data_IF_022079796089
#
_entry.id   IF_022079796089
#
_cell.length_a   1.000
_cell.length_b   1.000
_cell.length_c   1.000
_cell.angle_alpha   90.00
_cell.angle_beta   90.00
_cell.angle_gamma   90.00
#
_symmetry.space_group_name_H-M   'P 1'
#
loop_
_entity.id
_entity.type
_entity.pdbx_description
1 polymer ?
#
# COMPACT_ATOMS: atom_id res chain seq x y z
N UNK A 1 -2.94 -15.04 -24.07
CA UNK A 1 -2.76 -14.91 -22.58
C UNK A 1 -3.40 -15.21 -21.87
N UNK A 2 -2.82 -15.81 -20.68
CA UNK A 2 -3.79 -15.32 -19.44
C UNK A 2 -4.02 -14.32 -18.84
N UNK A 3 -5.59 -14.12 -18.34
CA UNK A 3 -6.03 -13.17 -17.71
C UNK A 3 -5.34 -12.14 -16.58
N UNK A 4 -4.60 -13.32 -15.93
CA UNK A 4 -3.70 -12.41 -14.48
C UNK A 4 -2.46 -11.90 -15.27
N UNK A 5 -1.61 -12.55 -16.27
CA UNK A 5 -0.31 -12.04 -16.82
C UNK A 5 -1.12 -10.94 -17.39
N UNK A 6 -2.14 -11.16 -18.37
CA UNK A 6 -2.42 -10.07 -18.86
C UNK A 6 -2.87 -8.31 -18.43
N UNK A 7 -3.15 -8.73 -17.41
CA UNK A 7 -3.57 -7.65 -16.57
C UNK A 7 -2.45 -6.93 -15.15
N UNK A 8 -1.54 -8.26 -15.14
CA UNK A 8 -0.21 -7.31 -14.63
C UNK A 8 0.54 -6.58 -15.59
N UNK A 9 0.29 -7.02 -16.78
CA UNK A 9 1.12 -6.27 -17.76
C UNK A 9 0.35 -4.80 -18.14
N UNK A 10 -0.77 -4.75 -17.95
CA UNK A 10 -2.06 -3.83 -18.48
C UNK A 10 -1.77 -2.72 -17.39
N UNK A 11 -1.65 -3.16 -15.88
CA UNK A 11 -1.60 -2.68 -14.64
C UNK A 11 0.11 -2.76 -13.81
N UNK A 12 1.14 -2.09 -14.13
CA UNK A 12 2.48 -2.12 -13.60
C UNK A 12 2.36 -1.39 -12.18
N UNK A 13 1.57 -1.03 -11.80
CA UNK A 13 0.95 -0.26 -10.36
C UNK A 13 0.59 -1.41 -9.42
N UNK A 14 0.28 -2.49 -9.79
CA UNK A 14 -0.14 -3.57 -8.94
C UNK A 14 0.36 -4.74 -9.29
N UNK A 15 0.82 -5.17 -7.92
CA UNK A 15 1.55 -6.38 -7.85
C UNK A 15 0.38 -7.49 -8.22
N UNK A 16 1.12 -8.97 -8.93
CA UNK A 16 1.09 -10.13 -9.58
C UNK A 16 -0.31 -10.62 -8.01
N UNK A 17 0.23 -10.10 -6.49
CA UNK A 17 -0.84 -10.85 -5.78
C UNK A 17 -2.46 -10.14 -5.35
N UNK A 18 -1.64 -8.48 -5.61
CA UNK A 18 -3.23 -7.79 -5.96
C UNK A 18 -4.03 -7.99 -7.10
N UNK A 19 -3.68 -8.07 -8.48
CA UNK A 19 -4.21 -8.73 -9.21
C UNK A 19 -5.06 -9.92 -9.13
N UNK A 20 -4.24 -10.75 -8.66
CA UNK A 20 -4.82 -12.38 -8.12
C UNK A 20 -6.21 -12.55 -7.18
N UNK A 21 -5.54 -11.26 -5.72
CA UNK A 21 -6.47 -11.09 -5.55
C UNK A 21 -7.99 -10.42 -5.74
N UNK A 22 -8.10 -9.49 -6.45
CA UNK A 22 -9.25 -8.59 -7.52
C UNK A 22 -9.95 -9.63 -8.52
N UNK A 23 -9.18 -10.39 -9.16
CA UNK A 23 -9.62 -11.70 -9.80
C UNK A 23 -10.78 -12.88 -9.06
N UNK A 24 -9.74 -13.41 -7.65
CA UNK A 24 -10.40 -13.94 -6.83
C UNK A 24 -11.48 -13.19 -5.94
N UNK A 25 -11.65 -12.16 -5.97
CA UNK A 25 -13.03 -11.41 -5.04
C UNK A 25 -13.68 -11.15 -6.09
N UNK A 26 -14.08 -11.62 -7.71
CA UNK A 26 -14.92 -11.43 -8.66
C UNK A 26 -15.24 -10.03 -9.29
N UNK A 27 -13.88 -9.10 -8.91
CA UNK A 27 -13.81 -7.88 -9.34
C UNK A 27 -13.28 -7.86 -11.10
N UNK A 28 -13.52 -8.60 -11.45
CA UNK A 28 -12.72 -8.76 -12.93
C UNK A 28 -14.55 -10.12 -13.51
N UNK A 29 -14.53 -9.00 -14.99
CA UNK A 29 -15.82 -9.63 -15.63
C UNK A 29 -14.71 -9.74 -16.98
N UNK A 30 -15.15 -11.17 -17.72
CA UNK A 30 -14.53 -11.26 -18.91
C UNK A 30 -16.45 -11.57 -19.73
N UNK A 31 -16.21 -10.39 -20.73
CA UNK A 31 -17.76 -10.51 -21.52
C UNK A 31 -18.73 -10.65 -20.38
N UNK A 32 -18.87 -9.74 -19.58
CA UNK A 32 -19.93 -9.64 -18.54
C UNK A 32 -19.92 -10.94 -17.48
N UNK A 33 -18.97 -11.70 -17.43
CA UNK A 33 -19.13 -13.05 -16.34
C UNK A 33 -17.65 -13.02 -15.56
N UNK A 34 -17.70 -13.43 -14.27
CA UNK A 34 -16.68 -13.59 -13.88
C UNK A 34 -16.16 -14.09 -14.08
N UNK A 35 -14.49 -14.39 -14.08
CA UNK A 35 -13.31 -15.02 -14.53
C UNK A 35 -12.34 -15.71 -13.15
N UNK A 36 -11.38 -16.61 -13.84
CA UNK A 36 -10.50 -17.23 -12.47
C UNK A 36 -9.48 -16.52 -13.19
N UNK A 37 -8.21 -16.25 -12.63
CA UNK A 37 -6.75 -15.92 -12.78
C UNK A 37 -5.98 -16.91 -14.47
N UNK A 38 -6.49 -17.73 -14.31
CA UNK A 38 -5.77 -18.55 -15.40
C UNK A 38 -6.86 -19.16 -16.29
N UNK A 39 -7.33 -18.17 -16.48
CA UNK A 39 -8.64 -17.91 -17.38
C UNK A 39 -7.80 -17.37 -19.25
N UNK A 40 -8.01 -18.08 -20.03
CA UNK A 40 -7.22 -18.05 -21.30
C UNK A 40 -7.71 -16.43 -21.97
N UNK A 41 -7.49 -15.56 -22.20
CA UNK A 41 -7.62 -14.44 -23.01
C UNK A 41 -8.07 -14.68 -24.68
N UNK A 42 -8.99 -14.35 -25.11
CA UNK A 42 -9.11 -14.10 -26.78
C UNK A 42 -8.89 -12.76 -27.31
N UNK A 43 -9.06 -12.83 -28.53
CA UNK A 43 -8.94 -11.56 -28.90
C UNK A 43 -10.10 -11.09 -29.45
N UNK A 44 -10.53 -9.94 -28.73
CA UNK A 44 -12.23 -9.42 -28.94
C UNK A 44 -13.05 -9.57 -27.44
N UNK A 45 -12.12 -10.09 -26.31
CA UNK A 45 -12.46 -10.26 -24.93
C UNK A 45 -12.53 -8.94 -24.63
N UNK A 46 -13.62 -8.75 -24.27
CA UNK A 46 -14.07 -7.10 -23.49
C UNK A 46 -13.80 -7.96 -21.91
N UNK A 47 -12.67 -7.09 -21.02
CA UNK A 47 -12.31 -7.37 -19.90
C UNK A 47 -12.73 -6.01 -19.38
N UNK A 48 -13.66 -6.07 -18.02
CA UNK A 48 -13.92 -5.20 -17.18
C UNK A 48 -13.12 -5.16 -15.87
N UNK A 49 -12.51 -4.53 -15.16
CA UNK A 49 -12.00 -4.38 -13.55
C UNK A 49 -12.71 -3.17 -12.81
N UNK A 50 -12.73 -3.98 -11.50
CA UNK A 50 -12.91 -2.81 -10.85
C UNK A 50 -11.89 -2.54 -9.66
N UNK A 51 -11.49 -1.48 -9.41
CA UNK A 51 -10.52 -1.25 -8.32
C UNK A 51 -11.20 -0.49 -7.35
N UNK A 52 -11.38 -0.90 -6.21
CA UNK A 52 -12.01 -0.54 -4.97
C UNK A 52 -10.97 0.40 -4.56
N UNK A 53 -11.59 1.90 -3.81
CA UNK A 53 -10.60 2.95 -3.17
C UNK A 53 -9.70 1.88 -2.38
N UNK A 54 -8.44 2.29 -1.68
CA UNK A 54 -8.11 1.86 -0.70
C UNK A 54 -8.85 2.17 0.90
N UNK A 55 -9.47 1.42 1.33
CA UNK A 55 -9.87 1.86 2.58
C UNK A 55 -8.53 2.49 3.81
N UNK A 56 -9.23 3.42 4.64
CA UNK A 56 -8.07 3.95 5.55
C UNK A 56 -8.19 2.66 6.70
N UNK A 57 -7.08 2.78 7.78
CA UNK A 57 -7.06 1.65 9.13
C UNK A 57 -7.71 2.90 9.99
N UNK A 58 -8.49 2.20 10.39
CA UNK A 58 -9.33 3.20 11.87
C UNK A 58 -8.90 2.95 12.89
N UNK A 59 -8.04 2.32 13.15
CA UNK A 59 -6.81 1.84 14.41
C UNK A 59 -5.85 2.96 14.36
N UNK A 60 -6.04 3.51 13.09
CA UNK A 60 -4.40 4.62 13.03
C UNK A 60 -5.08 5.82 12.35
N UNK A 61 -4.57 6.92 13.15
CA UNK A 61 -4.86 8.55 13.03
C UNK A 61 -3.60 8.64 12.52
N UNK A 62 -4.14 10.12 12.02
CA UNK A 62 -2.79 10.72 11.41
C UNK A 62 -2.67 12.09 12.46
N UNK A 63 -1.37 12.08 13.30
CA UNK A 63 -0.62 12.90 14.05
C UNK A 63 0.17 13.47 13.93
N UNK A 64 0.16 15.14 13.91
CA UNK A 64 1.51 16.37 13.45
C UNK A 64 2.26 15.93 14.59
N UNK A 65 3.59 15.82 13.92
CA UNK A 65 4.84 15.25 14.77
C UNK A 65 5.70 16.41 13.47
N UNK A 66 6.96 16.42 14.63
CA UNK A 66 8.37 17.09 13.72
C UNK A 66 9.25 15.16 13.27
N UNK A 67 9.10 15.71 11.88
CA UNK A 67 10.06 14.50 11.14
C UNK A 67 10.80 15.15 10.78
N UNK A 68 12.22 14.26 11.25
CA UNK A 68 13.59 14.94 10.55
C UNK A 68 14.26 13.92 9.78
N UNK A 69 13.39 15.14 8.14
CA UNK A 69 13.54 14.38 7.24
C UNK A 69 14.94 14.72 6.11
N UNK A 70 15.25 13.87 6.03
CA UNK A 70 17.08 13.75 5.33
C UNK A 70 17.27 13.78 3.88
N UNK A 71 15.79 13.45 3.35
CA UNK A 71 15.48 13.19 1.75
C UNK A 71 13.79 12.97 1.61
N UNK A 72 13.68 13.70 0.75
CA UNK A 72 11.66 13.28 0.16
C UNK A 72 11.76 13.91 -1.24
N UNK A 73 11.35 13.02 -1.88
CA UNK A 73 10.62 12.58 -3.41
C UNK A 73 9.39 12.05 -3.45
N UNK A 74 9.22 12.26 -4.72
CA UNK A 74 7.84 11.00 -5.36
C UNK A 74 7.37 9.68 -5.29
N UNK A 75 8.88 9.50 -5.05
CA UNK A 75 9.16 8.10 -4.66
C UNK A 75 9.18 7.70 -3.23
N UNK A 76 10.66 7.90 -2.05
CA UNK A 76 10.87 7.72 -1.09
C UNK A 76 11.25 9.07 -0.16
N UNK A 77 10.79 8.34 1.08
CA UNK A 77 10.93 9.41 2.33
C UNK A 77 12.05 8.65 3.22
N UNK A 78 13.07 9.75 3.37
CA UNK A 78 14.35 9.00 4.06
C UNK A 78 14.05 10.24 5.64
N UNK A 79 13.84 9.56 6.37
CA UNK A 79 13.64 10.17 7.94
C UNK A 79 15.17 9.15 8.84
N UNK A 80 15.40 10.65 9.48
CA UNK A 80 16.39 10.29 10.41
C UNK A 80 15.15 10.31 12.02
N UNK A 81 14.58 8.86 12.26
CA UNK A 81 14.06 8.70 13.37
C UNK A 81 15.17 8.69 14.97
N UNK A 82 14.94 9.46 15.65
CA UNK A 82 15.18 9.88 16.90
C UNK A 82 14.89 8.56 17.74
N UNK A 83 16.00 8.51 18.90
CA UNK A 83 15.69 7.18 19.77
C UNK A 83 14.39 7.49 20.48
N UNK A 84 13.75 6.58 21.30
CA UNK A 84 12.46 6.95 22.23
C UNK A 84 11.14 6.91 21.10
N UNK A 85 11.49 6.61 19.49
CA UNK A 85 10.04 7.20 19.26
C UNK A 85 9.95 5.88 18.27
N UNK A 86 8.87 4.85 18.60
CA UNK A 86 8.55 4.01 18.23
C UNK A 86 7.72 4.44 16.41
N UNK A 87 7.92 3.14 15.77
CA UNK A 87 7.79 3.19 14.23
C UNK A 87 6.08 3.12 14.61
N UNK A 88 5.60 1.54 15.05
CA UNK A 88 4.38 1.22 14.75
C UNK A 88 3.67 1.00 15.61
N UNK A 89 2.49 1.65 15.84
CA UNK A 89 1.46 1.37 17.13
C UNK A 89 1.49 -0.17 17.66
N UNK A 90 2.18 -0.21 19.19
CA UNK A 90 1.91 -1.79 19.38
C UNK A 90 1.12 -1.87 20.76
N UNK A 91 0.79 -2.59 21.45
CA UNK A 91 -0.16 -2.80 22.75
C UNK A 91 0.87 -2.01 23.94
N UNK A 92 -0.13 -0.88 24.31
CA UNK A 92 0.67 -0.03 24.83
C UNK A 92 0.98 1.45 24.67
N UNK A 93 1.54 0.89 23.58
CA UNK A 93 1.43 2.69 22.66
C UNK A 93 0.96 2.64 20.76
N UNK A 94 -0.22 2.88 21.09
CA UNK A 94 -1.05 2.66 19.93
C UNK A 94 -1.18 4.08 19.30
N UNK A 95 -0.73 5.16 19.85
CA UNK A 95 -0.82 6.56 18.87
C UNK A 95 0.84 6.87 18.95
N UNK A 96 1.16 8.49 18.65
CA UNK A 96 2.54 8.78 18.71
C UNK A 96 3.99 8.21 17.75
N UNK A 97 3.59 7.08 16.73
CA UNK A 97 4.02 6.60 16.15
C UNK A 97 4.50 7.12 14.98
N UNK A 98 6.04 6.89 14.34
CA UNK A 98 6.32 7.30 13.08
C UNK A 98 5.29 7.27 12.29
N UNK A 99 4.70 6.19 12.01
CA UNK A 99 3.64 5.81 11.19
C UNK A 99 2.61 6.87 11.40
N UNK A 100 1.94 7.17 12.44
CA UNK A 100 1.18 8.24 12.63
C UNK A 100 1.51 10.00 12.59
N UNK A 101 2.62 10.15 12.56
CA UNK A 101 3.47 11.29 11.96
C UNK A 101 3.51 10.76 10.56
N UNK A 102 3.77 10.03 9.72
CA UNK A 102 3.85 10.08 8.10
C UNK A 102 2.66 10.53 7.50
N UNK A 103 1.73 9.54 8.56
CA UNK A 103 0.68 9.66 7.81
C UNK A 103 -0.34 11.30 7.66
N UNK A 104 0.20 11.61 8.68
CA UNK A 104 -0.54 13.31 8.71
C UNK A 104 0.33 14.40 7.94
N UNK A 105 2.47 13.65 7.46
CA UNK A 105 2.74 14.63 6.79
C UNK A 105 2.67 13.99 5.25
N UNK A 106 1.83 13.04 4.21
CA UNK A 106 1.75 12.25 3.45
C UNK A 106 0.20 12.82 3.15
N UNK A 107 0.24 13.61 2.01
CA UNK A 107 -1.15 13.79 1.74
C UNK A 107 -1.43 12.54 0.49
N UNK A 108 -0.95 12.24 -0.22
CA UNK A 108 -1.10 11.09 -1.05
C UNK A 108 -0.76 9.77 -0.69
N UNK A 109 -0.75 9.33 0.00
CA UNK A 109 -0.27 7.96 0.49
C UNK A 109 -0.55 6.85 -0.66
N UNK A 110 -0.09 6.21 -1.45
CA UNK A 110 -0.18 5.01 -2.06
C UNK A 110 -1.03 4.02 -1.51
N UNK A 111 -2.40 3.73 -1.62
CA UNK A 111 -2.73 2.21 -1.41
C UNK A 111 -2.52 0.98 -1.33
N UNK A 112 -1.69 0.79 -0.43
CA UNK A 112 -0.81 -0.47 -0.28
C UNK A 112 -2.03 -1.80 0.28
N UNK A 113 -2.49 -2.88 -0.89
CA UNK A 113 -2.87 -4.01 -0.76
C UNK A 113 -4.55 -3.69 -0.23
N UNK A 114 -5.10 -2.61 -0.65
CA UNK A 114 -6.22 -1.71 -0.61
C UNK A 114 -6.67 -0.92 0.56
N UNK A 115 -5.66 -0.70 1.27
CA UNK A 115 -5.63 -0.14 2.78
C UNK A 115 -4.34 1.02 2.85
N UNK A 116 -5.03 2.19 3.79
CA UNK A 116 -4.17 3.52 3.46
C UNK A 116 -3.30 3.00 4.38
N UNK A 117 -1.73 2.91 4.21
CA UNK A 117 -0.66 2.55 5.26
C UNK A 117 0.13 3.74 4.70
N UNK A 118 1.67 4.03 5.18
CA UNK A 118 2.73 4.76 4.76
C UNK A 118 3.63 3.57 4.62
N UNK A 119 4.42 3.40 3.73
CA UNK A 119 5.16 2.30 2.93
C UNK A 119 6.16 2.07 3.55
N UNK A 120 6.19 1.88 5.12
CA UNK A 120 7.53 1.72 5.63
C UNK A 120 8.41 0.22 5.60
N UNK A 121 9.36 0.18 4.59
CA UNK A 121 9.62 -1.56 4.35
C UNK A 121 10.55 -2.13 5.57
N UNK A 122 11.34 -1.47 6.58
CA UNK A 122 11.61 -1.78 7.54
C UNK A 122 11.78 -1.25 9.38
N UNK A 123 12.15 -1.78 10.21
CA UNK A 123 11.95 -0.79 11.20
C UNK A 123 13.18 -1.19 12.19
N UNK A 124 13.11 0.54 12.88
CA UNK A 124 13.99 -0.04 13.84
C UNK A 124 13.77 0.24 15.19
N UNK A 125 13.79 -0.44 16.19
CA UNK A 125 13.81 -0.75 17.66
C UNK A 125 13.33 0.94 18.58
N UNK A 126 12.55 0.87 19.08
CA UNK A 126 12.28 2.32 19.33
C UNK A 126 13.50 3.22 20.40
N UNK A 127 14.50 2.35 20.67
CA UNK A 127 15.40 3.54 21.54
C UNK A 127 16.90 3.19 20.59
N UNK A 128 16.06 2.48 19.26
CA UNK A 128 17.34 2.61 18.25
C UNK A 128 17.22 4.06 17.86
N UNK A 129 18.10 4.67 16.81
CA UNK A 129 18.18 6.06 16.14
C UNK A 129 19.23 5.96 14.95
N UNK A 130 18.33 6.23 13.74
CA UNK A 130 19.40 6.42 12.25
C UNK A 130 18.61 6.02 11.20
N UNK A 131 18.62 6.10 10.06
CA UNK A 131 18.00 6.06 9.18
C UNK A 131 16.78 5.21 8.86
N UNK A 132 15.62 5.44 8.24
CA UNK A 132 14.34 4.74 7.71
C UNK A 132 13.88 5.28 6.66
N UNK A 133 13.59 4.59 5.52
CA UNK A 133 12.72 4.43 4.46
C UNK A 133 11.63 3.93 4.79
#
# INVERSE_FOLDING_TARGET
>A
MRLDRWLVDQRPEQSRSSIQKIINSGLVLINYKTAKSKTPLKKGDNVQIWLPPPEPLSYLKAERMHLDILFEDKHIIVINKQSGLTVHPAPGHKSGTLVNGLLAHCENLPGINGKLRPGIVHRLDKDTSGCMV
#
